data_IF_554379156844
#
_entry.id   IF_554379156844
#
_cell.length_a   1.000
_cell.length_b   1.000
_cell.length_c   1.000
_cell.angle_alpha   90.00
_cell.angle_beta   90.00
_cell.angle_gamma   90.00
#
_symmetry.space_group_name_H-M   'P 1'
#
loop_
_entity.id
_entity.type
_entity.pdbx_description
1 polymer ?
#
# COMPACT_ATOMS: atom_id res chain seq x y z
N UNK A 1 48.70 33.78 30.90
CA UNK A 1 47.84 33.24 29.93
C UNK A 1 47.85 34.18 28.87
N UNK A 2 48.31 33.52 27.07
CA UNK A 2 48.34 34.75 25.98
C UNK A 2 47.01 35.04 25.83
N UNK A 3 46.47 36.38 25.39
CA UNK A 3 45.36 36.50 24.47
C UNK A 3 45.23 35.47 23.40
N UNK A 4 46.35 34.86 22.53
CA UNK A 4 46.44 33.91 21.31
C UNK A 4 45.86 32.79 21.77
N UNK A 5 45.91 32.24 23.47
CA UNK A 5 45.89 30.54 23.72
C UNK A 5 44.32 30.71 24.00
N UNK A 6 43.65 31.84 24.07
CA UNK A 6 41.94 32.06 24.79
C UNK A 6 41.42 31.55 23.36
N UNK A 7 41.62 32.76 22.22
CA UNK A 7 41.80 32.97 20.88
C UNK A 7 41.31 31.22 20.29
N UNK A 8 42.55 30.45 20.30
CA UNK A 8 42.35 29.38 19.99
C UNK A 8 41.31 28.40 20.54
N UNK A 9 40.88 28.30 21.97
CA UNK A 9 40.81 27.62 22.39
C UNK A 9 38.82 27.90 21.94
N UNK A 10 38.84 29.31 22.13
CA UNK A 10 37.43 29.61 21.63
C UNK A 10 36.97 28.90 19.86
N UNK A 11 37.87 29.50 19.04
CA UNK A 11 38.39 28.99 17.90
C UNK A 11 37.75 27.53 17.81
N UNK A 12 38.37 26.52 18.70
CA UNK A 12 38.19 25.06 18.31
C UNK A 12 36.93 24.61 19.04
N UNK A 13 36.55 25.66 19.85
CA UNK A 13 34.92 24.95 20.69
C UNK A 13 33.65 25.82 19.22
N UNK A 14 34.37 26.35 18.62
CA UNK A 14 33.53 27.06 17.88
C UNK A 14 32.83 26.48 16.78
N UNK A 15 34.18 25.81 16.20
CA UNK A 15 34.25 24.74 15.27
C UNK A 15 33.89 23.26 15.82
N UNK A 16 34.27 23.13 16.64
CA UNK A 16 33.53 21.79 17.43
C UNK A 16 31.84 21.70 17.54
N UNK A 17 30.92 22.91 17.80
CA UNK A 17 29.74 23.02 17.75
C UNK A 17 29.10 23.34 16.37
N UNK A 18 29.96 24.03 15.86
CA UNK A 18 29.47 23.81 13.41
C UNK A 18 29.78 22.93 13.29
N UNK A 19 30.65 21.61 13.64
CA UNK A 19 30.16 20.32 13.51
C UNK A 19 29.44 19.65 13.95
N UNK A 20 29.11 19.52 15.20
CA UNK A 20 27.70 18.92 16.07
C UNK A 20 26.92 19.10 15.01
N UNK A 21 26.23 20.43 14.93
CA UNK A 21 25.18 21.12 14.47
C UNK A 21 25.57 20.55 12.72
N UNK A 22 26.49 20.51 12.26
CA UNK A 22 25.89 20.21 10.72
C UNK A 22 25.85 18.42 10.97
N UNK A 23 26.51 18.15 11.61
CA UNK A 23 25.95 16.78 11.72
C UNK A 23 24.93 15.52 12.34
N UNK A 24 24.55 16.55 13.26
CA UNK A 24 22.30 16.47 13.32
C UNK A 24 21.88 16.80 12.59
N UNK A 25 21.99 18.36 11.67
CA UNK A 25 21.04 18.44 10.46
C UNK A 25 21.00 17.32 9.55
N UNK A 26 22.67 16.95 9.31
CA UNK A 26 22.84 15.91 8.13
C UNK A 26 21.99 14.31 8.44
N UNK A 27 21.83 14.23 9.50
CA UNK A 27 21.39 13.06 10.44
C UNK A 27 19.88 12.78 10.42
N UNK A 28 19.30 14.44 10.79
CA UNK A 28 17.89 14.54 10.64
C UNK A 28 17.59 14.48 8.92
N UNK A 29 18.08 15.05 8.31
CA UNK A 29 17.75 14.82 6.60
C UNK A 29 17.66 13.88 5.93
N UNK A 30 18.18 13.30 6.52
CA UNK A 30 18.93 11.27 6.00
C UNK A 30 17.78 10.80 6.69
N UNK A 31 16.98 10.70 8.08
CA UNK A 31 15.99 10.25 8.72
C UNK A 31 15.04 10.98 7.70
N UNK A 32 14.39 12.31 7.76
CA UNK A 32 13.40 12.71 6.88
C UNK A 32 13.25 12.08 5.59
N UNK A 33 14.28 12.33 4.70
CA UNK A 33 14.17 11.10 3.03
C UNK A 33 13.66 9.57 3.67
N UNK A 34 14.33 9.08 4.22
CA UNK A 34 14.00 7.85 4.75
C UNK A 34 12.47 7.60 5.12
N UNK A 35 11.95 7.85 5.52
CA UNK A 35 10.39 8.46 6.15
C UNK A 35 9.34 8.73 4.92
N UNK A 36 10.21 9.64 3.98
CA UNK A 36 9.67 10.22 2.97
C UNK A 36 9.00 8.95 1.69
N UNK A 37 10.39 8.17 1.70
CA UNK A 37 10.18 7.19 0.59
C UNK A 37 9.65 6.07 1.31
N UNK A 38 9.67 5.57 2.66
CA UNK A 38 8.74 5.04 3.10
C UNK A 38 7.24 5.06 2.64
N UNK A 39 7.08 6.56 3.32
CA UNK A 39 5.39 6.85 3.27
C UNK A 39 4.91 7.24 1.74
N UNK A 40 5.51 7.22 0.48
CA UNK A 40 5.27 6.99 -0.92
C UNK A 40 5.64 5.90 -1.39
N UNK A 41 6.66 4.88 -0.62
CA UNK A 41 6.00 3.34 -0.97
C UNK A 41 4.79 2.94 -0.52
N UNK A 42 4.32 3.27 0.68
CA UNK A 42 3.06 3.04 1.45
C UNK A 42 1.70 3.57 0.29
N UNK A 43 2.25 4.72 -0.17
CA UNK A 43 0.76 5.11 -0.63
C UNK A 43 0.55 4.47 -2.10
N UNK A 44 1.92 4.34 -2.65
CA UNK A 44 2.04 3.37 -3.93
C UNK A 44 1.33 2.24 -3.94
N UNK A 45 1.73 1.45 -2.87
CA UNK A 45 0.99 0.22 -2.44
C UNK A 45 -0.71 -0.02 -2.60
N UNK A 46 -0.72 1.41 -1.96
CA UNK A 46 -2.19 1.38 -1.43
C UNK A 46 -3.06 1.64 -3.03
N UNK A 47 -2.39 2.33 -4.03
CA UNK A 47 -2.88 2.90 -5.15
C UNK A 47 -2.75 1.91 -5.73
N UNK A 48 -2.00 1.28 -5.81
CA UNK A 48 -2.14 -0.53 -6.64
C UNK A 48 -3.59 -1.38 -6.57
N UNK A 49 -3.96 -1.60 -4.95
CA UNK A 49 -4.41 -1.95 -4.35
C UNK A 49 -5.87 -2.06 -4.91
N UNK A 50 -6.08 -0.77 -4.67
CA UNK A 50 -7.65 0.27 -5.03
C UNK A 50 -7.57 0.31 -6.82
N UNK A 51 -6.84 0.24 -7.29
CA UNK A 51 -6.69 0.00 -8.77
C UNK A 51 -6.70 -1.57 -9.09
N UNK A 52 -6.91 -2.57 -8.28
CA UNK A 52 -6.90 -3.76 -8.51
C UNK A 52 -8.44 -4.16 -7.97
N UNK A 53 -8.48 -3.47 -6.77
CA UNK A 53 -10.49 -3.47 -6.23
C UNK A 53 -11.13 -2.90 -7.64
N UNK A 54 -10.66 -1.75 -8.28
CA UNK A 54 -11.46 -0.95 -9.55
C UNK A 54 -11.72 -2.15 -10.71
N UNK A 55 -10.62 -2.41 -10.86
CA UNK A 55 -10.51 -3.65 -11.88
C UNK A 55 -11.74 -4.90 -11.55
N UNK A 56 -11.24 -5.55 -10.69
CA UNK A 56 -12.48 -5.95 -10.52
C UNK A 56 -13.77 -5.57 -10.23
N UNK A 57 -14.06 -4.55 -9.42
CA UNK A 57 -15.55 -4.01 -9.79
C UNK A 57 -15.82 -3.97 -11.05
N UNK A 58 -15.40 -3.52 -12.44
CA UNK A 58 -15.27 -3.69 -13.41
C UNK A 58 -16.56 -5.08 -13.71
N UNK A 59 -15.73 -6.26 -13.38
CA UNK A 59 -16.68 -7.46 -13.58
C UNK A 59 -15.96 -8.20 -13.97
N UNK A 60 -16.37 -9.60 -13.78
CA UNK A 60 -15.79 -11.06 -14.53
C UNK A 60 -16.88 -11.82 -15.05
N UNK A 61 -16.40 -12.76 -15.68
CA UNK A 61 -17.22 -13.84 -16.21
C UNK A 61 -18.17 -14.65 -14.81
N UNK A 62 -19.57 -14.92 -15.37
CA UNK A 62 -20.26 -15.40 -14.48
C UNK A 62 -19.94 -17.15 -14.65
N UNK A 63 -19.68 -17.63 -15.43
CA UNK A 63 -19.22 -19.07 -15.36
C UNK A 63 -18.15 -19.42 -14.39
N UNK A 64 -17.29 -18.65 -13.79
CA UNK A 64 -15.83 -18.32 -12.90
C UNK A 64 -16.52 -18.10 -11.64
N UNK A 65 -17.53 -17.79 -11.37
CA UNK A 65 -18.04 -17.31 -10.37
C UNK A 65 -18.09 -18.55 -9.13
N UNK A 66 -17.13 -18.40 -7.92
CA UNK A 66 -17.29 -19.12 -6.89
C UNK A 66 -18.48 -19.34 -6.29
N UNK A 67 -19.39 -20.94 -6.03
CA UNK A 67 -20.58 -20.77 -5.57
C UNK A 67 -20.51 -21.62 -4.28
N UNK A 68 -19.60 -22.07 -3.85
CA UNK A 68 -19.21 -22.90 -2.78
C UNK A 68 -18.69 -21.89 -1.47
N UNK A 69 -18.86 -21.63 -0.24
CA UNK A 69 -18.73 -21.01 0.79
C UNK A 69 -17.27 -21.05 0.88
N UNK A 70 -16.29 -20.26 1.23
CA UNK A 70 -14.71 -20.45 1.30
C UNK A 70 -14.14 -20.69 -0.65
N UNK A 71 -14.35 -20.68 -1.48
CA UNK A 71 -13.76 -21.06 -2.50
C UNK A 71 -13.49 -19.12 -3.25
N UNK A 72 -12.36 -18.73 -4.01
CA UNK A 72 -11.36 -18.14 -4.08
C UNK A 72 -11.36 -18.09 -5.52
N UNK A 73 -11.20 -16.63 -6.14
CA UNK A 73 -11.47 -16.53 -7.87
C UNK A 73 -10.15 -15.70 -7.67
N UNK A 74 -9.18 -15.39 -8.06
CA UNK A 74 -8.23 -14.76 -8.97
C UNK A 74 -8.51 -13.68 -9.76
N UNK A 75 -8.65 -12.24 -9.84
CA UNK A 75 -10.24 -10.93 -10.67
C UNK A 75 -9.04 -10.39 -11.04
N UNK A 76 -8.26 -9.69 -10.92
CA UNK A 76 -7.14 -8.97 -11.36
C UNK A 76 -5.38 -8.93 -11.02
N UNK A 77 -4.99 -8.39 -11.75
CA UNK A 77 -3.18 -8.34 -11.72
C UNK A 77 -2.81 -7.27 -12.48
N UNK A 78 -2.65 -6.19 -11.54
CA UNK A 78 -1.92 -4.82 -12.50
C UNK A 78 -0.66 -4.76 -12.22
N UNK A 79 -0.25 -4.47 -13.38
CA UNK A 79 1.52 -3.95 -13.30
C UNK A 79 1.18 -2.70 -13.68
N UNK A 80 1.40 -1.76 -12.54
CA UNK A 80 0.89 -0.33 -13.01
C UNK A 80 2.57 0.10 -13.52
N UNK A 81 2.29 1.17 -14.67
CA UNK A 81 3.57 1.85 -15.30
C UNK A 81 4.61 2.24 -13.60
N UNK A 82 5.53 1.68 -13.15
CA UNK A 82 6.26 1.78 -12.05
C UNK A 82 6.20 0.21 -11.45
N UNK A 83 7.07 0.54 -10.45
CA UNK A 83 7.76 -0.23 -9.53
C UNK A 83 6.13 -1.21 -8.13
N UNK A 84 5.28 -1.20 -8.98
CA UNK A 84 3.99 -1.07 -7.90
C UNK A 84 3.08 -2.24 -8.56
N UNK A 85 2.74 -3.06 -8.03
CA UNK A 85 2.34 -4.32 -8.43
C UNK A 85 0.93 -4.79 -8.02
N UNK A 86 -0.24 -4.70 -8.14
CA UNK A 86 -1.72 -5.01 -7.32
C UNK A 86 -2.17 -5.97 -7.91
N UNK A 87 -2.88 -7.26 -7.17
CA UNK A 87 -3.95 -8.34 -7.54
C UNK A 87 -4.69 -8.32 -6.48
N UNK A 88 -6.26 -8.49 -7.32
CA UNK A 88 -7.22 -8.60 -6.74
C UNK A 88 -7.80 -10.20 -6.26
N UNK A 89 -8.95 -11.07 -5.55
CA UNK A 89 -9.20 -12.32 -5.55
C UNK A 89 -10.66 -11.95 -4.58
N UNK A 90 -11.55 -12.66 -5.07
CA UNK A 90 -12.95 -12.79 -4.63
C UNK A 90 -13.07 -14.18 -3.54
N UNK A 91 -13.72 -14.05 -2.18
CA UNK A 91 -14.20 -15.08 -1.56
C UNK A 91 -15.68 -14.95 -1.38
N UNK A 92 -16.41 -16.25 -2.28
CA UNK A 92 -17.60 -16.78 -1.61
C UNK A 92 -17.80 -16.51 0.01
N UNK A 93 -18.49 -16.41 0.05
CA UNK A 93 -19.46 -16.16 1.93
C UNK A 93 -20.20 -17.06 2.20
N UNK A 94 -21.50 -16.86 0.93
CA UNK A 94 -22.34 -17.64 1.19
C UNK A 94 -23.85 -16.36 0.32
N UNK A 95 -24.62 -17.57 0.12
CA UNK A 95 -25.39 -17.09 -1.31
C UNK A 95 -25.19 -15.85 -2.38
N UNK A 96 -25.90 -14.19 -2.84
CA UNK A 96 -24.84 -13.45 -3.50
C UNK A 96 -24.08 -12.43 -2.76
N UNK A 97 -23.36 -12.83 -1.41
CA UNK A 97 -22.33 -12.25 -0.73
C UNK A 97 -20.50 -12.59 -0.89
N UNK A 98 -19.89 -11.85 -1.20
CA UNK A 98 -18.31 -12.06 -1.41
C UNK A 98 -17.41 -11.40 -0.80
N UNK A 99 -17.01 -11.95 0.00
CA UNK A 99 -15.55 -10.78 -0.33
C UNK A 99 -14.62 -10.59 -0.88
N UNK A 100 -14.16 -8.85 -1.50
CA UNK A 100 -13.18 -8.60 -2.55
C UNK A 100 -12.16 -8.49 -1.38
N UNK A 101 -11.07 -9.02 -1.82
CA UNK A 101 -9.71 -8.54 -1.54
C UNK A 101 -8.77 -8.12 -2.73
N UNK A 102 -8.07 -6.54 -2.05
CA UNK A 102 -7.28 -7.08 -3.09
C UNK A 102 -5.98 -6.36 -2.40
N UNK A 103 -4.74 -6.53 -2.77
CA UNK A 103 -3.26 -6.24 -2.35
C UNK A 103 -3.12 -5.28 -3.20
N UNK A 104 -1.74 -4.80 -2.83
CA UNK A 104 -0.68 -3.73 -3.51
C UNK A 104 0.28 -4.00 -3.36
N UNK A 105 1.82 -4.07 -3.56
CA UNK A 105 2.99 -4.37 -3.49
C UNK A 105 3.99 -3.61 -4.29
N UNK A 106 4.78 -2.36 -3.42
CA UNK A 106 6.04 -1.74 -4.38
C UNK A 106 7.01 -2.41 -3.81
N UNK A 107 7.70 -2.51 -4.92
CA UNK A 107 9.16 -3.91 -4.81
C UNK A 107 10.10 -2.78 -5.44
N UNK A 108 11.55 -2.97 -4.65
CA UNK A 108 12.54 -2.17 -4.81
C UNK A 108 13.53 -3.10 -6.24
N UNK A 109 14.23 -1.69 -7.12
CA UNK A 109 14.69 -2.22 -8.27
C UNK A 109 15.41 -4.12 -8.05
N UNK A 110 15.81 -4.45 -6.69
CA UNK A 110 16.09 -5.56 -6.38
C UNK A 110 14.21 -6.93 -6.77
N UNK A 111 13.75 -6.44 -5.95
CA UNK A 111 12.35 -7.06 -6.19
C UNK A 111 12.31 -7.84 -4.65
N UNK A 112 12.83 -6.62 -3.63
CA UNK A 112 12.42 -6.97 -2.16
C UNK A 112 11.12 -5.95 -2.03
N UNK A 113 10.28 -6.52 -1.38
CA UNK A 113 9.51 -5.63 -1.14
C UNK A 113 9.42 -4.32 0.13
N UNK A 114 9.19 -2.78 -0.27
CA UNK A 114 9.57 -1.97 0.45
C UNK A 114 7.72 -1.65 1.14
N UNK A 115 6.86 -1.76 0.74
CA UNK A 115 5.67 -1.85 1.46
C UNK A 115 4.48 -2.61 0.95
N UNK A 116 3.71 -3.11 1.44
CA UNK A 116 2.73 -3.96 1.34
C UNK A 116 1.16 -3.21 1.82
N UNK A 117 0.31 -2.95 0.92
CA UNK A 117 -1.49 -2.76 1.64
C UNK A 117 -2.06 -3.39 1.26
N UNK A 118 -3.06 -3.54 1.73
CA UNK A 118 -4.19 -4.39 1.90
C UNK A 118 -5.89 -3.51 1.60
N UNK A 119 -6.24 -4.13 0.56
CA UNK A 119 -8.16 -3.13 1.00
C UNK A 119 -8.88 -4.55 0.69
N UNK A 120 -9.72 -4.28 1.64
CA UNK A 120 -11.15 -5.36 1.41
C UNK A 120 -12.30 -4.77 1.43
N UNK A 121 -13.60 -5.24 1.03
CA UNK A 121 -14.73 -4.56 0.73
C UNK A 121 -15.71 -5.81 0.82
N UNK A 122 -17.07 -5.63 0.95
CA UNK A 122 -18.15 -6.83 1.36
C UNK A 122 -18.44 -6.33 -0.11
N UNK A 123 -18.98 -7.24 -1.10
CA UNK A 123 -19.53 -7.08 -2.61
C UNK A 123 -21.06 -8.23 -2.42
N UNK A 124 -21.72 -7.60 -2.89
CA UNK A 124 -23.01 -8.48 -3.34
C UNK A 124 -22.81 -8.29 -4.72
N UNK A 125 -23.63 -9.71 -5.42
CA UNK A 125 -23.96 -10.02 -6.92
C UNK A 125 -25.51 -9.99 -6.66
N UNK A 126 -26.27 -8.89 -7.93
CA UNK A 126 -27.46 -8.76 -8.03
C UNK A 126 -27.16 -9.49 -9.47
N UNK A 127 -28.26 -10.72 -9.18
CA UNK A 127 -28.70 -11.64 -9.99
C UNK A 127 -29.21 -11.71 -11.30
N UNK A 128 -29.52 -9.89 -11.36
CA UNK A 128 -30.93 -9.06 -12.08
C UNK A 128 -29.90 -9.44 -13.85
N UNK A 129 -28.41 -9.10 -13.31
CA UNK A 129 -27.70 -8.95 -15.48
C UNK A 129 -27.78 -10.37 -16.04
N UNK A 130 -28.81 -9.80 -17.45
CA UNK A 130 -28.79 -11.48 -18.79
C UNK A 130 -27.83 -11.57 -19.12
N UNK A 131 -26.22 -11.13 -18.63
CA UNK A 131 -24.88 -11.02 -18.83
C UNK A 131 -24.17 -12.21 -18.87
N UNK A 132 -23.02 -12.41 -19.25
CA UNK A 132 -21.90 -13.13 -19.02
C UNK A 132 -20.82 -13.16 -18.20
N UNK A 133 -21.09 -11.62 -18.05
CA UNK A 133 -20.49 -10.69 -16.60
C UNK A 133 -21.15 -10.20 -15.76
N UNK A 134 -20.49 -10.53 -14.49
CA UNK A 134 -21.20 -10.03 -12.89
C UNK A 134 -20.24 -8.53 -12.98
N UNK A 135 -21.11 -7.82 -12.43
CA UNK A 135 -20.92 -6.16 -12.11
C UNK A 135 -21.53 -6.07 -10.41
N UNK A 136 -20.01 -6.70 -9.99
CA UNK A 136 -20.63 -6.42 -7.87
C UNK A 136 -20.70 -5.33 -7.21
N UNK A 137 -22.13 -5.87 -6.91
CA UNK A 137 -22.19 -3.93 -6.13
C UNK A 137 -21.46 -3.74 -4.13
N UNK A 138 -21.04 -2.98 -4.10
CA UNK A 138 -20.37 -2.45 -3.11
C UNK A 138 -21.83 -2.46 -1.71
N UNK A 139 -21.32 -3.29 -0.78
CA UNK A 139 -22.41 -3.68 0.43
C UNK A 139 -22.22 -2.16 1.05
N UNK A 140 -23.52 -1.10 1.50
CA UNK A 140 -22.91 0.19 2.21
C UNK A 140 -22.70 -0.15 3.43
N UNK A 141 -23.22 -1.01 3.78
CA UNK A 141 -22.86 -1.82 5.52
C UNK A 141 -22.12 -1.90 5.71
N UNK A 142 -20.76 -1.91 4.54
CA UNK A 142 -19.72 -2.23 4.88
C UNK A 142 -18.96 -3.77 5.34
N UNK A 143 -17.93 -3.77 5.15
CA UNK A 143 -16.93 -5.14 6.01
C UNK A 143 -16.48 -4.40 7.36
N UNK A 144 -17.00 -4.81 8.40
CA UNK A 144 -16.19 -4.75 9.70
C UNK A 144 -15.80 -6.27 9.89
N UNK A 145 -14.19 -6.18 9.79
CA UNK A 145 -13.25 -7.35 9.92
C UNK A 145 -13.60 -8.37 10.85
N UNK A 146 -13.96 -9.44 10.69
CA UNK A 146 -13.27 -10.59 12.48
C UNK A 146 -11.80 -10.01 12.14
N UNK A 147 -11.40 -8.96 13.05
CA UNK A 147 -10.10 -8.81 14.09
C UNK A 147 -9.98 -10.41 13.96
N UNK A 148 -8.60 -10.85 14.11
CA UNK A 148 -8.03 -11.75 15.01
C UNK A 148 -7.93 -11.94 16.17
#
# INVERSE_FOLDING_TARGET
MSRRGIALLLAVAALAALGTIAATAFSLAQTERAVGLAALAEVQALGAAEAAVAEALRGWPRARTPVLPGEELPLARIVTPGPADGWSVIRALGGPIFALRAWGVRRDGAGNPLAERRVELLVRLDSTGSGDSIRPRVDPRGWQGLVP
#
